data_IF_109328026592
#
_entry.id   IF_109328026592
#
_cell.length_a   1.000
_cell.length_b   1.000
_cell.length_c   1.000
_cell.angle_alpha   90.00
_cell.angle_beta   90.00
_cell.angle_gamma   90.00
#
_symmetry.space_group_name_H-M   'P 1'
#
loop_
_entity.id
_entity.type
_entity.pdbx_description
1 polymer ?
#
# COMPACT_ATOMS: atom_id res chain seq x y z
N UNK A 1 33.40 -20.20 -28.98
CA UNK A 1 33.39 -19.25 -27.81
C UNK A 1 32.57 -19.52 -26.86
N UNK A 2 32.48 -20.40 -26.00
CA UNK A 2 31.48 -20.62 -25.02
C UNK A 2 31.38 -19.31 -24.10
N UNK A 3 30.18 -18.61 -24.24
CA UNK A 3 29.69 -17.91 -22.80
C UNK A 3 29.89 -18.20 -21.30
N UNK A 4 30.62 -18.06 -20.46
CA UNK A 4 30.50 -18.18 -18.96
C UNK A 4 29.64 -17.82 -18.68
N UNK A 5 28.35 -18.77 -18.22
CA UNK A 5 27.53 -17.94 -17.17
C UNK A 5 28.08 -17.41 -15.77
N UNK A 6 27.87 -16.37 -15.49
CA UNK A 6 28.60 -15.89 -14.51
C UNK A 6 27.38 -16.53 -13.33
N UNK A 7 28.13 -17.79 -13.00
CA UNK A 7 27.27 -18.48 -11.28
C UNK A 7 27.34 -17.18 -10.04
N UNK A 8 26.25 -16.48 -10.23
CA UNK A 8 26.19 -15.50 -8.61
C UNK A 8 25.71 -16.43 -8.01
N UNK A 9 26.94 -16.79 -7.21
CA UNK A 9 27.28 -17.34 -5.38
C UNK A 9 26.77 -15.96 -4.62
N UNK A 10 25.37 -15.69 -4.20
CA UNK A 10 24.99 -15.19 -3.18
C UNK A 10 23.38 -16.06 -2.42
N UNK A 11 23.53 -16.10 -1.60
CA UNK A 11 22.41 -16.40 -0.53
C UNK A 11 20.79 -16.01 -1.62
N UNK A 12 20.32 -16.42 -1.68
CA UNK A 12 19.01 -16.63 -2.80
C UNK A 12 18.62 -15.27 -2.90
N UNK A 13 18.44 -14.61 -4.23
CA UNK A 13 18.14 -13.11 -4.32
C UNK A 13 16.07 -13.35 -4.43
N UNK A 14 15.78 -13.05 -3.03
CA UNK A 14 13.74 -12.37 -3.29
C UNK A 14 14.20 -11.41 -4.03
N UNK A 15 13.60 -11.84 -5.27
CA UNK A 15 12.74 -10.32 -5.72
C UNK A 15 12.31 -9.08 -4.66
N UNK A 16 12.46 -7.61 -5.14
CA UNK A 16 11.39 -7.30 -4.27
C UNK A 16 9.93 -7.03 -4.50
N UNK A 17 9.76 -7.71 -5.73
CA UNK A 17 8.18 -8.42 -5.77
C UNK A 17 7.83 -8.90 -4.72
N UNK A 18 8.71 -9.78 -3.78
CA UNK A 18 8.17 -10.90 -3.51
C UNK A 18 7.48 -10.37 -2.05
N UNK A 19 6.28 -10.51 -2.15
CA UNK A 19 5.24 -11.04 -1.05
C UNK A 19 5.80 -11.05 -0.01
N UNK A 20 6.93 -11.56 0.80
CA UNK A 20 7.14 -12.41 1.32
C UNK A 20 7.55 -11.28 3.16
N UNK A 21 6.63 -10.75 3.28
CA UNK A 21 6.56 -9.79 4.21
C UNK A 21 5.33 -10.27 4.60
N UNK A 22 5.07 -11.45 5.57
CA UNK A 22 4.18 -11.76 6.09
C UNK A 22 4.33 -11.06 7.65
N UNK A 23 3.46 -10.95 8.57
CA UNK A 23 3.50 -10.68 9.92
C UNK A 23 4.57 -11.21 10.79
N UNK A 24 5.01 -10.79 11.75
CA UNK A 24 6.53 -11.45 12.47
C UNK A 24 6.10 -12.70 13.15
N UNK A 25 5.04 -13.19 13.13
CA UNK A 25 5.36 -14.65 13.21
C UNK A 25 4.94 -15.36 12.14
N UNK A 26 4.70 -14.58 10.94
CA UNK A 26 4.63 -15.66 10.02
C UNK A 26 6.39 -15.27 8.82
N UNK A 27 7.02 -13.99 9.67
CA UNK A 27 8.64 -14.20 8.82
C UNK A 27 9.55 -14.73 9.93
N UNK A 28 9.20 -15.01 11.24
CA UNK A 28 9.75 -16.24 12.16
C UNK A 28 9.43 -17.39 11.85
N UNK A 29 8.51 -17.59 11.38
CA UNK A 29 8.22 -18.90 10.85
C UNK A 29 9.08 -19.89 9.64
N UNK A 30 9.03 -18.73 8.47
CA UNK A 30 9.59 -18.81 7.33
C UNK A 30 11.08 -19.09 7.96
N UNK A 31 11.60 -18.05 8.47
CA UNK A 31 12.96 -18.35 8.75
C UNK A 31 12.89 -19.50 9.83
N UNK A 32 12.39 -20.10 9.84
CA UNK A 32 12.97 -21.24 11.05
C UNK A 32 12.66 -22.27 10.03
N UNK A 33 11.71 -22.42 9.17
CA UNK A 33 11.39 -23.45 7.93
C UNK A 33 12.80 -23.49 6.86
N UNK A 34 13.21 -22.15 7.05
CA UNK A 34 14.57 -22.13 5.78
C UNK A 34 16.04 -22.31 7.02
N UNK A 35 15.81 -22.75 8.20
CA UNK A 35 16.98 -22.95 9.11
C UNK A 35 17.22 -24.24 9.23
N UNK A 36 16.19 -24.99 8.88
CA UNK A 36 15.89 -26.63 8.91
C UNK A 36 16.21 -27.20 7.59
N UNK A 37 15.80 -26.40 6.34
CA UNK A 37 15.97 -26.62 5.14
C UNK A 37 17.74 -26.62 4.77
N UNK A 38 17.89 -27.96 4.71
CA UNK A 38 19.57 -28.22 4.12
C UNK A 38 19.03 -28.68 2.30
N UNK A 39 19.21 -27.96 1.06
CA UNK A 39 19.00 -28.40 0.13
C UNK A 39 19.68 -29.68 0.26
N UNK A 40 20.71 -29.97 0.44
CA UNK A 40 21.34 -31.29 -0.26
C UNK A 40 20.63 -32.55 0.39
N UNK A 41 20.46 -32.50 2.05
CA UNK A 41 19.85 -33.53 2.45
C UNK A 41 18.06 -33.43 1.64
N UNK A 42 17.21 -32.65 1.39
CA UNK A 42 16.31 -32.55 0.69
C UNK A 42 15.87 -33.66 -0.65
N UNK A 43 17.22 -32.51 -1.81
CA UNK A 43 17.44 -33.26 -2.87
C UNK A 43 18.02 -34.44 -2.88
N UNK A 44 18.93 -35.20 -1.92
CA UNK A 44 18.75 -36.93 -1.60
C UNK A 44 17.91 -37.60 -1.60
N UNK A 45 16.74 -37.02 -0.64
CA UNK A 45 15.73 -37.53 -0.28
C UNK A 45 14.50 -37.69 -1.59
N UNK A 46 14.28 -36.44 -1.92
CA UNK A 46 13.87 -36.44 -3.65
C UNK A 46 13.86 -36.35 -4.64
N UNK A 47 13.75 -37.74 -5.32
CA UNK A 47 14.71 -37.99 -7.12
C UNK A 47 14.18 -36.41 -7.46
N UNK A 48 14.80 -35.46 -7.72
CA UNK A 48 14.51 -34.37 -8.70
C UNK A 48 13.24 -34.12 -9.30
N UNK A 49 11.93 -34.70 -8.97
CA UNK A 49 10.81 -34.92 -9.40
C UNK A 49 10.08 -33.73 -9.37
N UNK A 50 10.49 -32.58 -10.27
CA UNK A 50 9.87 -31.24 -9.97
C UNK A 50 7.86 -31.57 -10.19
N UNK A 51 7.56 -32.36 -10.80
CA UNK A 51 6.25 -32.65 -10.81
C UNK A 51 5.75 -32.90 -9.85
N UNK A 52 6.40 -34.08 -8.53
CA UNK A 52 5.93 -34.36 -7.08
C UNK A 52 5.91 -32.67 -6.45
N UNK A 53 6.48 -31.78 -6.62
CA UNK A 53 6.26 -30.72 -6.15
C UNK A 53 5.53 -29.56 -6.48
N UNK A 54 5.24 -29.74 -7.42
CA UNK A 54 3.97 -28.93 -8.21
C UNK A 54 2.60 -29.62 -8.42
N UNK A 55 2.31 -30.65 -7.18
CA UNK A 55 0.51 -30.69 -6.77
C UNK A 55 0.71 -30.85 -5.66
N UNK A 56 0.12 -30.01 -4.81
CA UNK A 56 -0.29 -29.77 -3.30
C UNK A 56 -1.44 -30.97 -3.04
N UNK A 57 -1.88 -31.80 -4.22
CA UNK A 57 -2.87 -33.15 -3.79
C UNK A 57 -1.85 -34.30 -3.61
N UNK A 58 -0.60 -34.81 -3.46
CA UNK A 58 -0.21 -35.77 -3.52
C UNK A 58 0.39 -35.23 -2.20
N UNK A 59 0.32 -33.90 -1.41
CA UNK A 59 0.94 -34.07 0.08
C UNK A 59 -0.09 -34.76 0.94
N UNK A 60 -1.28 -34.57 0.84
CA UNK A 60 -2.19 -34.86 1.51
C UNK A 60 -2.29 -36.99 1.71
N UNK A 61 -1.92 -37.39 0.68
CA UNK A 61 -1.57 -38.98 0.69
C UNK A 61 -1.03 -40.29 1.40
N UNK A 62 -0.10 -38.60 2.16
CA UNK A 62 0.92 -39.15 3.09
C UNK A 62 0.96 -39.50 4.09
N UNK A 63 -0.30 -39.15 5.00
CA UNK A 63 -0.60 -38.97 5.72
C UNK A 63 -1.56 -39.93 6.94
N UNK A 64 -1.31 -41.36 6.16
CA UNK A 64 -1.96 -42.88 6.70
C UNK A 64 -1.24 -43.78 7.43
N UNK A 65 -0.19 -43.41 8.13
CA UNK A 65 0.20 -45.01 8.96
C UNK A 65 -0.46 -45.89 9.61
N UNK A 66 -0.72 -46.37 10.09
CA UNK A 66 -1.78 -47.22 10.46
C UNK A 66 -1.63 -47.58 11.63
N UNK A 67 -2.77 -47.42 12.69
CA UNK A 67 -2.72 -47.43 13.89
C UNK A 67 -2.27 -49.25 14.45
N UNK A 68 -1.80 -49.31 15.52
CA UNK A 68 -2.33 -50.60 16.16
C UNK A 68 -1.29 -50.24 17.82
N UNK A 69 -2.17 -50.74 18.58
CA UNK A 69 -2.25 -51.16 20.00
C UNK A 69 -2.24 -50.10 20.97
N UNK A 70 -3.94 -50.22 21.64
CA UNK A 70 -4.06 -50.77 23.07
C UNK A 70 -3.31 -49.92 23.96
N UNK A 71 -4.28 -48.60 24.68
CA UNK A 71 -4.37 -48.97 26.03
C UNK A 71 -4.83 -47.41 26.68
N UNK A 72 -6.12 -47.53 26.67
CA UNK A 72 -6.78 -46.54 28.01
C UNK A 72 -6.10 -46.15 29.46
N UNK A 73 -6.05 -45.13 29.86
CA UNK A 73 -7.36 -44.62 30.64
C UNK A 73 -7.59 -43.08 31.02
N UNK A 74 -9.05 -42.91 30.75
CA UNK A 74 -9.84 -41.85 31.41
C UNK A 74 -9.30 -40.40 32.22
N UNK A 75 -9.47 -39.59 31.70
CA UNK A 75 -9.56 -38.12 32.55
C UNK A 75 -10.50 -37.15 31.60
N UNK A 76 -11.32 -36.96 32.34
CA UNK A 76 -12.74 -35.78 32.06
C UNK A 76 -12.69 -34.25 31.35
N UNK A 77 -12.85 -34.19 30.61
CA UNK A 77 -12.67 -32.53 29.88
C UNK A 77 -13.27 -31.40 30.85
N UNK A 78 -11.82 -30.77 30.68
CA UNK A 78 -12.31 -28.96 31.36
C UNK A 78 -13.06 -28.46 30.20
N UNK A 79 -13.74 -27.16 30.61
CA UNK A 79 -14.27 -26.27 29.29
C UNK A 79 -13.44 -25.55 28.85
N UNK A 80 -13.42 -25.29 27.35
CA UNK A 80 -13.20 -24.47 26.60
C UNK A 80 -13.80 -22.96 26.88
N UNK A 81 -12.48 -22.35 27.47
CA UNK A 81 -12.86 -20.49 27.47
C UNK A 81 -12.69 -19.99 25.75
N UNK A 82 -13.50 -19.89 25.06
CA UNK A 82 -13.58 -19.20 24.14
C UNK A 82 -13.00 -17.65 24.08
N UNK A 83 -11.76 -18.03 24.19
CA UNK A 83 -10.85 -16.35 23.68
C UNK A 83 -11.31 -15.85 22.23
N UNK A 84 -11.59 -14.68 21.82
CA UNK A 84 -12.17 -14.84 20.33
C UNK A 84 -10.78 -13.38 20.84
N UNK A 85 -9.74 -13.92 20.49
CA UNK A 85 -8.60 -12.92 20.15
C UNK A 85 -8.60 -12.59 18.59
N UNK A 86 -9.44 -11.34 18.16
CA UNK A 86 -9.20 -10.45 17.07
C UNK A 86 -8.21 -10.08 16.58
N UNK A 87 -7.80 -10.66 15.50
CA UNK A 87 -6.79 -10.56 15.40
C UNK A 87 -6.56 -8.75 14.60
N UNK A 88 -5.91 -7.90 15.44
CA UNK A 88 -5.55 -7.02 14.78
C UNK A 88 -4.35 -6.81 13.64
N UNK A 89 -4.81 -6.34 12.33
CA UNK A 89 -3.37 -6.10 11.42
C UNK A 89 -2.99 -4.67 12.31
N UNK A 90 -1.29 -4.85 11.70
CA UNK A 90 -0.78 -4.22 12.34
C UNK A 90 -0.56 -3.00 11.74
N UNK A 91 -1.74 -2.21 11.78
CA UNK A 91 -1.31 -0.72 11.11
C UNK A 91 -1.53 0.29 12.75
N UNK A 92 -0.34 1.41 12.29
CA UNK A 92 -0.78 2.28 13.02
C UNK A 92 -0.69 2.24 14.51
N UNK A 93 -0.47 1.63 15.57
CA UNK A 93 -0.43 1.49 16.99
C UNK A 93 0.09 2.80 17.38
N UNK A 94 -1.02 4.15 17.39
CA UNK A 94 -0.47 5.16 18.26
C UNK A 94 -1.55 6.42 18.31
N UNK A 95 -2.24 5.85 17.38
CA UNK A 95 -3.90 7.06 17.07
C UNK A 95 -5.14 6.39 17.96
N UNK A 96 -5.69 6.68 18.83
CA UNK A 96 -6.67 6.69 19.52
C UNK A 96 -7.79 6.85 18.67
N UNK A 97 -7.75 5.31 17.79
CA UNK A 97 -9.41 4.69 17.15
C UNK A 97 -10.57 5.47 17.42
N UNK A 98 -10.84 5.31 18.49
CA UNK A 98 -12.47 5.71 19.67
C UNK A 98 -12.11 7.67 19.30
N UNK A 99 -11.32 8.06 19.62
CA UNK A 99 -11.34 9.66 19.82
C UNK A 99 -11.47 10.02 18.28
N UNK A 100 -10.63 9.64 17.39
CA UNK A 100 -11.12 10.00 15.95
C UNK A 100 -12.59 9.58 15.25
N UNK A 101 -13.43 7.84 15.90
CA UNK A 101 -14.62 7.91 15.54
C UNK A 101 -15.78 8.80 16.10
N UNK A 102 -15.61 9.22 17.55
CA UNK A 102 -15.92 10.17 17.89
C UNK A 102 -16.42 11.60 17.56
N UNK A 103 -14.70 12.23 17.12
CA UNK A 103 -14.86 13.36 16.27
C UNK A 103 -16.03 13.29 14.97
N UNK A 104 -15.64 12.17 13.95
CA UNK A 104 -16.26 11.97 12.89
C UNK A 104 -17.58 11.73 13.30
N UNK A 105 -18.48 10.74 14.27
CA UNK A 105 -19.51 10.90 14.51
C UNK A 105 -20.72 12.48 15.29
N UNK A 106 -19.98 13.22 15.92
CA UNK A 106 -19.73 14.74 16.02
C UNK A 106 -19.94 15.48 14.73
N UNK A 107 -19.05 15.11 13.92
CA UNK A 107 -19.18 16.26 12.27
C UNK A 107 -20.60 15.47 11.61
N UNK A 108 -20.72 14.42 11.74
CA UNK A 108 -22.20 14.31 11.30
C UNK A 108 -23.55 14.72 12.09
N UNK A 109 -23.35 14.26 13.45
CA UNK A 109 -24.82 14.78 13.90
C UNK A 109 -25.14 16.17 14.19
N UNK A 110 -23.85 16.99 13.11
CA UNK A 110 -24.73 18.65 13.13
C UNK A 110 -24.84 18.80 11.94
N UNK A 111 -25.87 17.82 11.02
CA UNK A 111 -26.39 18.32 9.53
C UNK A 111 -28.04 17.59 9.12
N UNK A 112 -28.58 18.00 10.31
CA UNK A 112 -30.40 17.55 10.35
C UNK A 112 -30.62 18.66 10.49
N UNK A 113 -30.90 19.78 9.85
CA UNK A 113 -32.16 20.81 9.69
C UNK A 113 -32.61 20.56 8.65
N UNK A 114 -34.13 19.96 8.54
CA UNK A 114 -35.03 19.58 7.11
C UNK A 114 -35.36 21.05 6.85
N UNK A 115 -35.24 21.86 5.93
CA UNK A 115 -36.04 23.01 5.14
C UNK A 115 -36.06 22.49 3.72
N UNK A 116 -37.60 21.76 3.81
CA UNK A 116 -38.00 21.71 2.57
C UNK A 116 -38.24 23.07 1.56
N UNK A 117 -37.41 23.19 0.53
CA UNK A 117 -37.82 24.48 -0.96
C UNK A 117 -37.12 23.96 -2.16
N UNK A 118 -38.34 23.94 -2.80
CA UNK A 118 -38.11 23.90 -4.35
C UNK A 118 -36.92 23.82 -5.25
N UNK A 119 -37.20 23.42 -6.57
CA UNK A 119 -35.78 22.91 -6.81
C UNK A 119 -35.45 24.06 -7.45
N UNK A 120 -34.36 24.99 -6.69
CA UNK A 120 -33.65 25.93 -6.89
C UNK A 120 -32.13 25.59 -7.28
N UNK A 121 -31.78 25.81 -8.82
CA UNK A 121 -30.53 25.61 -8.74
C UNK A 121 -29.18 25.17 -8.16
N UNK A 122 -29.29 23.92 -7.60
CA UNK A 122 -27.87 23.52 -7.21
C UNK A 122 -26.98 24.95 -6.55
N UNK A 123 -26.12 25.36 -6.05
CA UNK A 123 -24.83 26.34 -6.15
C UNK A 123 -23.76 25.68 -6.72
N UNK A 124 -23.98 26.55 -8.27
CA UNK A 124 -22.34 26.14 -8.87
C UNK A 124 -21.16 26.07 -8.14
N UNK A 125 -20.40 25.38 -7.60
CA UNK A 125 -19.28 24.81 -7.33
C UNK A 125 -18.36 25.62 -7.99
N UNK A 126 -17.74 26.70 -7.49
CA UNK A 126 -16.52 27.33 -8.12
C UNK A 126 -15.34 26.53 -8.61
N UNK A 127 -15.28 26.52 -9.62
CA UNK A 127 -14.52 25.34 -9.85
C UNK A 127 -13.07 26.48 -10.45
N UNK A 128 -11.79 25.95 -9.72
CA UNK A 128 -10.55 26.86 -9.67
C UNK A 128 -9.25 25.28 -9.98
N UNK A 129 -8.36 25.64 -10.78
CA UNK A 129 -7.44 25.27 -11.71
C UNK A 129 -6.29 25.65 -11.23
N UNK A 130 -5.82 25.37 -10.08
CA UNK A 130 -4.49 26.17 -9.69
C UNK A 130 -2.83 26.59 -10.33
N UNK A 131 -3.25 25.93 -11.47
CA UNK A 131 -2.13 25.47 -12.64
C UNK A 131 -2.80 26.08 -13.82
N UNK A 132 -3.63 27.08 -13.63
CA UNK A 132 -3.92 27.63 -15.00
C UNK A 132 -2.82 28.29 -15.60
N UNK A 133 -3.26 29.02 -16.56
CA UNK A 133 -1.63 29.46 -17.63
C UNK A 133 -0.13 28.46 -17.91
N UNK A 134 -0.47 27.60 -17.32
CA UNK A 134 1.06 26.66 -16.93
C UNK A 134 0.80 25.81 -18.58
N UNK A 135 1.99 25.63 -19.65
CA UNK A 135 1.77 25.18 -20.79
C UNK A 135 1.56 23.66 -20.82
N UNK A 136 2.39 22.92 -19.78
CA UNK A 136 1.77 21.65 -19.61
C UNK A 136 0.84 21.31 -18.63
N UNK A 137 0.30 21.95 -18.57
CA UNK A 137 -0.72 21.47 -17.37
C UNK A 137 -2.39 21.59 -18.21
N UNK A 138 -3.28 20.81 -17.43
CA UNK A 138 -4.73 20.91 -17.68
C UNK A 138 -5.63 22.28 -17.56
N UNK A 139 -5.85 22.91 -18.49
CA UNK A 139 -6.64 24.06 -18.21
C UNK A 139 -8.32 24.34 -18.11
N UNK A 140 -9.18 25.14 -17.33
CA UNK A 140 -10.65 24.98 -17.30
C UNK A 140 -10.69 25.29 -18.74
N UNK A 141 -11.79 24.33 -19.10
CA UNK A 141 -12.96 24.44 -19.89
C UNK A 141 -12.15 23.14 -21.05
N UNK A 142 -10.93 22.78 -21.25
CA UNK A 142 -10.76 21.69 -21.71
C UNK A 142 -10.61 20.50 -21.23
N UNK A 143 -11.33 20.09 -22.71
CA UNK A 143 -11.90 18.21 -22.28
C UNK A 143 -10.18 17.83 -22.02
N UNK A 144 -10.33 16.45 -21.76
CA UNK A 144 -8.92 15.22 -21.55
C UNK A 144 -9.04 14.84 -22.81
N UNK A 145 -9.55 14.77 -23.20
CA UNK A 145 -9.30 14.76 -25.14
C UNK A 145 -8.45 15.69 -25.55
N UNK A 146 -8.77 16.86 -25.68
CA UNK A 146 -7.88 17.61 -26.00
C UNK A 146 -6.72 18.40 -25.70
N UNK A 147 -6.77 18.11 -24.25
CA UNK A 147 -5.07 18.30 -23.11
C UNK A 147 -4.49 17.38 -24.03
N UNK A 148 -4.55 15.78 -23.76
CA UNK A 148 -3.47 14.78 -24.70
C UNK A 148 -3.57 14.98 -25.78
N UNK A 149 -4.30 15.93 -26.65
CA UNK A 149 -3.93 15.98 -27.72
C UNK A 149 -2.56 17.16 -28.27
N UNK A 150 -3.05 18.13 -27.36
CA UNK A 150 -2.19 19.26 -27.07
C UNK A 150 -0.59 18.97 -26.29
N UNK A 151 -0.92 18.25 -25.62
CA UNK A 151 0.36 17.62 -25.20
C UNK A 151 0.35 16.01 -24.47
N UNK A 152 0.77 15.35 -25.56
CA UNK A 152 0.62 14.21 -25.40
C UNK A 152 1.74 13.07 -25.11
N UNK A 153 1.68 12.49 -23.63
CA UNK A 153 2.97 12.54 -22.43
C UNK A 153 3.73 11.10 -23.77
N UNK A 154 3.45 10.46 -24.69
CA UNK A 154 4.50 9.65 -25.81
C UNK A 154 5.13 10.15 -26.21
N UNK A 155 4.90 11.73 -26.97
CA UNK A 155 5.65 12.09 -27.75
C UNK A 155 6.45 13.10 -27.46
N UNK A 156 5.98 13.95 -26.12
CA UNK A 156 6.28 15.36 -25.16
C UNK A 156 7.82 14.61 -24.74
N UNK A 157 8.99 14.91 -25.39
CA UNK A 157 10.07 15.20 -24.36
C UNK A 157 10.21 15.55 -23.21
N UNK A 158 11.37 14.34 -22.24
CA UNK A 158 11.65 14.96 -20.88
C UNK A 158 12.58 16.51 -21.08
N UNK A 159 12.94 16.61 -22.24
CA UNK A 159 13.81 17.90 -22.69
C UNK A 159 12.64 19.17 -22.50
N UNK A 160 11.28 19.11 -22.77
CA UNK A 160 10.39 19.86 -22.82
C UNK A 160 9.55 20.61 -21.84
N UNK A 161 9.65 19.12 -20.72
CA UNK A 161 9.17 19.65 -19.55
C UNK A 161 9.36 18.53 -18.50
N UNK A 162 9.55 19.01 -17.25
CA UNK A 162 9.99 17.45 -16.59
C UNK A 162 8.25 16.74 -16.04
N UNK A 163 7.30 17.32 -15.95
CA UNK A 163 5.72 16.85 -15.86
C UNK A 163 4.91 17.15 -16.63
N UNK A 164 3.92 16.35 -16.98
CA UNK A 164 2.50 17.05 -17.59
C UNK A 164 1.37 16.74 -16.49
N UNK A 165 0.66 17.89 -15.91
CA UNK A 165 0.17 18.05 -14.82
C UNK A 165 -1.45 17.96 -14.85
N UNK A 166 -2.68 17.37 -14.73
CA UNK A 166 -4.08 17.63 -14.18
C UNK A 166 -4.37 18.01 -12.66
N UNK A 167 -5.17 19.08 -12.84
CA UNK A 167 -5.34 19.38 -11.28
C UNK A 167 -6.81 19.01 -11.47
N UNK A 168 -7.38 18.59 -10.21
CA UNK A 168 -9.15 18.53 -9.95
C UNK A 168 -9.24 20.02 -9.57
N UNK A 169 -10.52 20.50 -10.28
CA UNK A 169 -10.83 21.96 -10.42
C UNK A 169 -12.04 22.33 -9.33
N UNK A 170 -12.49 21.06 -8.42
CA UNK A 170 -13.38 21.10 -7.48
C UNK A 170 -12.80 20.99 -6.13
N UNK A 171 -11.28 21.50 -6.21
CA UNK A 171 -10.64 22.13 -4.81
C UNK A 171 -11.27 23.30 -4.22
N UNK A 172 -11.54 22.63 -2.62
CA UNK A 172 -11.90 24.13 -2.37
C UNK A 172 -11.17 25.34 -2.50
N UNK A 173 -11.41 26.26 -3.35
CA UNK A 173 -10.18 27.26 -3.32
C UNK A 173 -9.84 28.11 -1.47
N UNK A 174 -10.89 27.46 -0.54
CA UNK A 174 -10.66 28.22 0.59
C UNK A 174 -9.79 27.15 1.56
N UNK A 175 -9.19 25.74 0.91
CA UNK A 175 -8.04 25.27 1.84
C UNK A 175 -6.76 26.06 2.20
N UNK A 176 -7.11 26.66 2.76
CA UNK A 176 -5.74 27.39 3.37
C UNK A 176 -5.14 26.57 4.12
N UNK A 177 -4.49 25.17 3.96
CA UNK A 177 -3.65 24.45 4.80
C UNK A 177 -2.41 24.95 4.49
N UNK A 178 -1.19 25.53 5.39
CA UNK A 178 -0.19 26.13 4.87
C UNK A 178 0.42 24.99 4.25
N UNK A 179 1.39 25.64 3.54
CA UNK A 179 2.35 25.21 2.53
C UNK A 179 3.45 24.37 3.29
N UNK A 180 3.71 22.80 2.66
CA UNK A 180 4.19 22.12 3.40
C UNK A 180 5.67 22.74 3.74
N UNK A 181 6.28 22.49 4.91
CA UNK A 181 7.66 22.79 5.00
C UNK A 181 8.79 21.77 4.77
N UNK A 182 8.45 21.54 2.96
CA UNK A 182 9.51 20.43 2.71
C UNK A 182 10.93 20.79 2.93
N UNK A 183 11.62 22.41 2.93
CA UNK A 183 13.29 21.56 3.42
C UNK A 183 13.42 21.73 4.58
N UNK A 184 12.58 21.72 5.56
CA UNK A 184 13.15 21.38 7.29
C UNK A 184 12.53 19.79 7.00
N UNK A 185 11.60 18.86 6.67
CA UNK A 185 11.38 17.99 6.37
C UNK A 185 12.93 17.04 6.03
N UNK A 186 13.06 17.71 4.95
CA UNK A 186 14.55 16.84 3.92
C UNK A 186 15.67 16.86 5.12
N UNK A 187 15.76 18.28 5.86
CA UNK A 187 17.19 18.45 7.15
C UNK A 187 16.84 17.45 8.10
N UNK A 188 15.67 17.71 8.56
CA UNK A 188 15.37 16.75 9.72
C UNK A 188 15.27 14.78 9.51
N UNK A 189 14.48 14.98 8.02
CA UNK A 189 14.56 13.63 8.29
C UNK A 189 15.97 12.86 7.27
N UNK A 190 16.75 13.31 7.03
CA UNK A 190 18.30 13.03 6.81
C UNK A 190 18.96 12.70 7.99
N UNK A 191 18.91 13.25 8.91
CA UNK A 191 19.28 12.99 10.21
C UNK A 191 18.90 12.45 11.01
N UNK A 192 17.22 11.98 11.25
CA UNK A 192 16.69 10.61 11.33
C UNK A 192 17.26 9.10 10.57
N UNK A 193 17.76 9.33 9.42
CA UNK A 193 17.95 8.22 8.41
C UNK A 193 19.92 8.09 8.90
N UNK A 194 20.45 9.13 9.25
CA UNK A 194 21.95 8.92 9.78
C UNK A 194 21.94 8.60 10.93
N UNK A 195 20.81 8.76 11.78
CA UNK A 195 20.68 8.23 13.11
C UNK A 195 20.57 6.81 13.41
N UNK A 196 19.75 6.10 12.51
CA UNK A 196 19.23 5.01 12.47
C UNK A 196 20.52 3.93 11.71
N UNK A 197 20.81 4.73 11.09
CA UNK A 197 22.23 3.72 10.46
C UNK A 197 23.31 3.33 11.53
N UNK A 198 23.34 4.69 12.31
CA UNK A 198 24.31 4.44 12.72
C UNK A 198 24.00 2.94 14.09
N UNK A 199 22.45 3.26 14.93
CA UNK A 199 22.13 2.21 15.60
C UNK A 199 21.85 1.31 14.54
N UNK A 200 21.97 1.05 13.51
CA UNK A 200 22.18 -0.08 12.60
C UNK A 200 23.47 -0.85 12.65
N UNK A 201 24.18 -0.66 12.71
CA UNK A 201 26.35 -0.57 12.56
C UNK A 201 26.21 -0.76 14.36
N UNK A 202 25.77 -0.32 15.48
CA UNK A 202 25.69 -0.78 16.72
C UNK A 202 24.96 -1.83 17.23
N UNK A 203 24.08 -1.90 16.39
CA UNK A 203 23.35 -3.40 16.71
C UNK A 203 23.80 -4.43 16.47
N UNK A 204 24.09 -4.49 14.95
CA UNK A 204 24.55 -5.49 14.16
C UNK A 204 26.26 -5.54 15.30
N UNK A 205 26.81 -4.57 15.60
CA UNK A 205 28.64 -4.80 16.23
C UNK A 205 28.51 -5.39 17.21
N UNK A 206 27.31 -5.52 17.98
CA UNK A 206 26.99 -5.96 19.80
C UNK A 206 25.90 -7.48 19.27
N UNK A 207 26.08 -7.43 18.22
CA UNK A 207 25.30 -8.83 17.70
C UNK A 207 26.22 -9.82 17.28
N UNK A 208 27.23 -9.40 16.95
CA UNK A 208 28.50 -10.66 16.10
C UNK A 208 28.88 -11.54 16.99
N UNK A 209 28.54 -11.86 18.34
CA UNK A 209 28.59 -12.93 19.00
C UNK A 209 27.71 -13.79 19.49
N UNK A 210 26.13 -12.92 18.99
CA UNK A 210 24.63 -13.84 19.57
C UNK A 210 24.11 -14.20 18.27
N UNK A 211 23.26 -15.09 18.64
CA UNK A 211 22.15 -15.48 17.60
C UNK A 211 21.63 -14.09 16.32
N UNK A 212 21.38 -14.71 15.49
CA UNK A 212 21.08 -13.73 14.32
C UNK A 212 19.89 -13.69 14.32
N UNK A 213 18.86 -14.19 14.87
CA UNK A 213 17.18 -14.00 15.54
C UNK A 213 16.90 -12.63 16.61
N UNK A 214 17.90 -12.66 17.27
CA UNK A 214 18.32 -11.11 17.89
C UNK A 214 18.36 -9.84 17.30
N UNK A 215 19.05 -10.17 16.45
CA UNK A 215 19.65 -8.95 15.57
C UNK A 215 18.58 -8.53 14.32
N UNK A 216 18.11 -9.67 13.69
CA UNK A 216 16.96 -9.61 12.95
C UNK A 216 16.08 -8.86 13.86
N UNK A 217 15.49 -9.07 15.00
CA UNK A 217 14.71 -8.50 15.96
C UNK A 217 14.63 -7.05 16.08
N UNK A 218 15.72 -7.06 16.23
CA UNK A 218 16.29 -5.54 17.42
C UNK A 218 16.34 -4.48 15.94
N UNK A 219 16.51 -5.52 14.19
CA UNK A 219 16.26 -4.22 13.21
C UNK A 219 15.09 -4.13 12.96
N UNK A 220 14.38 -4.93 12.96
CA UNK A 220 13.11 -5.08 12.95
C UNK A 220 12.14 -3.67 13.89
N UNK A 221 12.47 -3.96 14.81
CA UNK A 221 12.14 -2.81 15.97
C UNK A 221 12.62 -1.03 15.54
N UNK A 222 13.93 -1.31 15.14
CA UNK A 222 14.41 0.04 14.82
C UNK A 222 13.90 0.45 13.19
N UNK A 223 13.73 -0.22 12.50
CA UNK A 223 13.02 0.36 11.26
C UNK A 223 11.24 0.55 11.31
N UNK A 224 10.78 -0.03 12.64
CA UNK A 224 9.77 0.30 12.55
C UNK A 224 9.50 1.52 13.52
N UNK A 225 10.32 1.92 14.24
CA UNK A 225 10.81 3.15 15.29
C UNK A 225 11.47 4.29 14.21
N UNK A 226 11.95 3.92 13.42
CA UNK A 226 12.30 4.92 12.38
C UNK A 226 10.91 5.79 11.92
N UNK A 227 10.22 4.55 10.89
CA UNK A 227 9.11 4.79 10.28
C UNK A 227 8.21 6.01 10.88
N UNK A 228 7.77 5.22 12.03
CA UNK A 228 7.03 5.78 12.53
C UNK A 228 7.47 7.20 13.47
N UNK A 229 8.89 7.80 13.31
CA UNK A 229 9.69 9.37 13.64
C UNK A 229 9.52 9.86 12.22
N UNK A 230 9.48 9.26 10.93
CA UNK A 230 9.09 9.82 9.71
C UNK A 230 7.67 10.19 9.39
N UNK A 231 7.10 9.33 10.08
CA UNK A 231 5.95 9.61 10.17
C UNK A 231 5.07 11.20 10.78
N UNK A 232 5.76 11.29 12.37
CA UNK A 232 5.61 12.21 12.85
C UNK A 232 6.21 13.47 12.36
N UNK A 233 7.21 13.35 11.66
CA UNK A 233 7.91 14.42 11.24
C UNK A 233 6.73 14.94 10.02
N UNK A 234 6.58 13.88 9.29
CA UNK A 234 5.70 14.71 8.39
C UNK A 234 4.57 15.44 8.40
N UNK A 235 3.99 14.86 9.55
CA UNK A 235 2.49 15.24 10.12
C UNK A 235 3.06 16.44 10.45
N UNK A 236 4.04 16.93 11.01
CA UNK A 236 4.82 18.15 12.06
C UNK A 236 5.07 19.39 10.88
N UNK A 237 5.45 18.73 9.60
CA UNK A 237 5.62 19.71 8.74
C UNK A 237 4.77 19.62 7.75
N UNK A 238 4.10 18.86 7.95
CA UNK A 238 2.85 19.32 6.59
C UNK A 238 3.02 18.64 5.22
N UNK A 239 3.61 17.72 5.24
CA UNK A 239 4.55 16.64 3.93
C UNK A 239 3.25 15.63 3.94
N UNK A 240 1.94 15.51 3.71
CA UNK A 240 1.39 14.41 3.81
C UNK A 240 0.89 14.04 2.60
N UNK A 241 1.18 13.95 1.66
CA UNK A 241 0.63 13.25 0.23
C UNK A 241 1.26 12.51 -0.32
N UNK A 242 0.63 11.63 -1.13
CA UNK A 242 1.08 10.95 -1.35
C UNK A 242 0.67 10.17 -2.70
N UNK A 243 0.79 9.19 -3.17
CA UNK A 243 0.63 8.80 -4.64
C UNK A 243 0.36 7.57 -4.75
N UNK A 244 -0.42 7.21 -5.60
CA UNK A 244 -0.48 5.27 -6.56
C UNK A 244 0.50 5.56 -7.57
N UNK A 245 1.08 4.63 -8.01
CA UNK A 245 1.85 4.78 -9.25
C UNK A 245 1.81 4.01 -10.53
N UNK A 246 1.37 4.79 -11.62
CA UNK A 246 0.98 3.44 -12.87
C UNK A 246 2.07 3.47 -13.52
N UNK A 247 2.27 2.81 -14.42
CA UNK A 247 3.33 2.28 -15.05
C UNK A 247 2.85 1.73 -16.22
N UNK A 248 2.17 2.19 -17.25
CA UNK A 248 1.52 1.80 -18.21
C UNK A 248 2.56 1.86 -19.26
N UNK A 249 2.65 0.68 -20.59
CA UNK A 249 3.51 0.75 -21.59
C UNK A 249 3.71 2.36 -22.63
N UNK A 250 4.59 2.15 -23.39
CA UNK A 250 4.43 3.52 -24.23
C UNK A 250 3.13 3.60 -25.29
N UNK A 251 2.81 2.82 -25.73
CA UNK A 251 1.83 2.68 -26.73
C UNK A 251 0.11 3.16 -25.88
N UNK A 252 0.34 2.66 -24.81
CA UNK A 252 -0.97 2.73 -23.47
C UNK A 252 -0.98 4.08 -23.11
N UNK A 253 0.11 4.81 -23.07
CA UNK A 253 0.59 6.15 -22.17
C UNK A 253 -1.17 7.07 -22.40
N UNK A 254 -0.78 7.18 -23.62
CA UNK A 254 -1.78 8.94 -23.97
C UNK A 254 -3.50 8.35 -23.73
N UNK A 255 -3.82 7.01 -23.94
CA UNK A 255 -4.74 6.46 -23.28
C UNK A 255 -5.03 6.31 -21.97
N UNK A 256 -4.44 5.75 -21.07
CA UNK A 256 -3.95 5.61 -19.55
C UNK A 256 -4.24 7.28 -19.06
N UNK A 257 -3.17 8.20 -19.14
CA UNK A 257 -3.72 9.74 -19.15
C UNK A 257 -4.64 9.83 -19.21
N UNK A 258 -5.57 9.94 -20.60
CA UNK A 258 -6.63 10.65 -20.89
C UNK A 258 -7.62 10.18 -19.42
N UNK A 259 -7.36 8.54 -19.34
CA UNK A 259 -8.82 8.57 -18.67
C UNK A 259 -8.31 9.10 -17.00
N UNK A 260 -7.37 9.05 -16.73
CA UNK A 260 -6.47 9.88 -15.45
C UNK A 260 -7.27 11.26 -15.48
N UNK A 261 -7.25 11.20 -16.76
CA UNK A 261 -7.30 13.08 -16.44
C UNK A 261 -8.90 13.33 -16.05
N UNK A 262 -9.23 12.55 -17.17
CA UNK A 262 -10.69 12.66 -17.00
C UNK A 262 -11.66 12.09 -15.42
N UNK A 263 -11.23 11.60 -14.83
CA UNK A 263 -11.42 11.43 -13.82
C UNK A 263 -10.88 12.02 -12.65
N UNK A 264 -9.92 12.84 -12.46
CA UNK A 264 -9.27 13.75 -12.20
C UNK A 264 -10.01 15.17 -12.29
N UNK A 265 -10.33 15.58 -13.47
CA UNK A 265 -11.26 16.89 -13.56
C UNK A 265 -12.47 16.54 -13.30
N UNK A 266 -13.36 15.35 -13.19
CA UNK A 266 -14.41 15.34 -12.98
C UNK A 266 -14.72 14.61 -10.94
N UNK A 267 -14.16 15.55 -10.52
CA UNK A 267 -13.44 15.12 -9.14
C UNK A 267 -13.93 13.01 -8.75
N UNK A 268 -13.71 12.42 -9.49
CA UNK A 268 -13.47 10.97 -9.20
C UNK A 268 -12.69 10.34 -8.16
N UNK A 269 -10.97 11.34 -8.89
CA UNK A 269 -9.85 10.58 -8.40
C UNK A 269 -9.53 12.01 -7.18
N UNK A 270 -8.22 11.36 -6.83
CA UNK A 270 -7.43 12.50 -5.69
C UNK A 270 -7.34 13.95 -6.56
N UNK A 271 -6.91 14.86 -5.78
CA UNK A 271 -6.33 16.59 -6.13
C UNK A 271 -5.57 16.37 -7.57
N UNK A 272 -4.90 15.95 -7.51
CA UNK A 272 -4.03 16.16 -8.76
C UNK A 272 -3.62 14.73 -9.34
N UNK A 273 -2.90 14.77 -10.94
CA UNK A 273 -1.96 13.56 -11.03
C UNK A 273 -0.92 14.10 -12.00
N UNK A 274 0.01 13.47 -12.60
CA UNK A 274 1.00 13.67 -12.89
C UNK A 274 1.21 12.79 -14.37
N UNK A 275 2.06 12.95 -15.24
CA UNK A 275 2.42 11.85 -15.85
C UNK A 275 3.70 12.16 -16.53
N UNK A 276 5.09 11.17 -16.48
CA UNK A 276 6.24 11.88 -17.08
C UNK A 276 6.31 11.59 -18.74
N UNK A 277 6.77 12.75 -19.02
CA UNK A 277 7.35 12.70 -20.34
C UNK A 277 7.73 11.91 -21.24
N UNK A 278 8.17 11.91 -22.30
CA UNK A 278 9.02 10.96 -23.63
C UNK A 278 10.46 11.03 -22.67
N UNK A 279 10.87 10.06 -22.37
CA UNK A 279 12.46 9.74 -21.75
C UNK A 279 13.01 8.49 -22.60
N UNK A 280 12.30 8.27 -23.62
CA UNK A 280 12.83 6.67 -24.24
C UNK A 280 12.78 5.38 -23.93
N UNK A 281 12.17 5.73 -22.35
CA UNK A 281 11.62 4.14 -21.68
C UNK A 281 10.29 3.50 -22.33
N UNK A 282 10.71 2.04 -21.94
CA UNK A 282 9.24 1.27 -22.47
C UNK A 282 7.88 1.88 -21.40
N UNK A 283 7.73 2.14 -20.35
CA UNK A 283 6.68 2.50 -19.54
C UNK A 283 7.20 3.84 -19.02
N UNK A 284 5.86 4.39 -18.21
CA UNK A 284 5.92 5.66 -18.44
C UNK A 284 4.96 6.12 -16.71
N UNK A 285 5.90 6.89 -16.15
CA UNK A 285 5.43 6.93 -14.60
C UNK A 285 3.95 7.80 -14.60
N UNK A 286 2.89 7.71 -14.25
CA UNK A 286 1.41 8.37 -14.18
C UNK A 286 1.61 8.13 -12.36
N UNK A 287 1.57 9.06 -11.80
CA UNK A 287 1.24 9.76 -10.59
C UNK A 287 -0.22 10.42 -9.78
N UNK A 288 -1.19 9.44 -9.50
CA UNK A 288 -2.36 10.12 -8.88
C UNK A 288 -2.02 10.19 -7.30
N UNK A 289 -2.37 11.20 -6.88
CA UNK A 289 -2.14 11.58 -5.40
C UNK A 289 -3.12 11.81 -4.46
N UNK A 290 -3.02 12.03 -3.63
CA UNK A 290 -3.99 11.59 -2.45
C UNK A 290 -3.69 13.01 -1.66
N UNK A 291 -4.41 13.76 -0.69
CA UNK A 291 -4.41 14.91 0.11
C UNK A 291 -3.27 14.41 1.53
N UNK A 292 -3.54 13.27 2.26
CA UNK A 292 -3.05 12.85 3.29
C UNK A 292 -2.93 10.91 2.98
N UNK A 293 -1.57 10.87 2.94
CA UNK A 293 -1.33 9.42 3.15
C UNK A 293 -1.75 8.33 4.15
N UNK A 294 -2.29 8.85 5.36
CA UNK A 294 -2.68 8.27 6.96
C UNK A 294 -3.97 8.27 6.37
N UNK A 295 -4.64 8.70 6.04
CA UNK A 295 -6.10 8.52 5.24
C UNK A 295 -6.05 7.58 4.05
N UNK A 296 -6.47 6.39 5.33
CA UNK A 296 -6.40 4.99 4.55
C UNK A 296 -7.57 4.63 3.69
N UNK A 297 -8.84 5.84 4.22
CA UNK A 297 -10.45 5.47 3.34
C UNK A 297 -10.38 6.45 1.92
N UNK A 298 -9.62 7.35 1.79
CA UNK A 298 -9.57 8.22 0.86
C UNK A 298 -8.61 7.50 -0.13
N UNK A 299 -7.43 6.97 0.46
CA UNK A 299 -6.51 6.46 -0.34
C UNK A 299 -7.01 5.25 -0.96
N UNK A 300 -8.04 4.46 0.18
CA UNK A 300 -8.92 2.64 -1.09
C UNK A 300 -9.82 3.39 -1.66
N UNK A 301 -10.26 4.43 -1.65
CA UNK A 301 -11.16 5.21 -2.47
C UNK A 301 -10.49 5.39 -3.60
N UNK A 302 -9.75 6.08 -3.91
CA UNK A 302 -8.47 6.27 -5.57
C UNK A 302 -8.06 5.07 -5.92
N UNK A 303 -8.55 3.91 -5.25
CA UNK A 303 -7.48 2.74 -5.53
C UNK A 303 -8.87 1.81 -6.37
N UNK A 304 -9.99 2.17 -5.66
CA UNK A 304 -11.33 1.22 -6.15
C UNK A 304 -11.56 2.27 -7.06
N UNK A 305 -11.53 2.91 -7.31
CA UNK A 305 -11.93 3.82 -8.60
C UNK A 305 -10.57 3.33 -9.66
N UNK A 306 -9.30 3.61 -9.49
CA UNK A 306 -8.61 3.18 -10.09
C UNK A 306 -8.83 1.38 -10.78
N UNK A 307 -9.74 0.49 -9.62
CA UNK A 307 -9.53 -0.71 -10.46
C UNK A 307 -11.23 -0.67 -11.66
N UNK A 308 -12.10 0.36 -11.16
CA UNK A 308 -13.08 0.42 -11.86
C UNK A 308 -13.08 0.75 -13.43
N UNK A 309 -12.23 1.40 -13.46
CA UNK A 309 -11.30 2.38 -14.51
C UNK A 309 -10.35 1.31 -15.43
N UNK A 310 -10.43 0.21 -15.07
CA UNK A 310 -9.13 -1.05 -15.46
C UNK A 310 -8.04 -0.05 -15.66
N UNK A 311 -7.23 0.84 -14.64
CA UNK A 311 -5.70 1.48 -14.96
C UNK A 311 -5.33 0.83 -14.03
N UNK A 312 -5.18 -0.70 -13.05
CA UNK A 312 -5.02 -1.60 -12.29
C UNK A 312 -4.22 -2.69 -13.51
N UNK A 313 -2.96 -2.45 -13.28
CA UNK A 313 -2.05 -3.74 -14.50
C UNK A 313 -2.69 -5.05 -14.21
N UNK A 314 -3.35 -5.63 -15.42
CA UNK A 314 -3.39 -7.57 -14.94
C UNK A 314 -2.52 -7.92 -14.17
N UNK A 315 -2.42 -8.83 -13.18
CA UNK A 315 -1.45 -9.75 -12.62
C UNK A 315 -0.23 -8.79 -11.79
N UNK A 316 -0.22 -7.39 -12.08
CA UNK A 316 0.86 -6.32 -11.14
C UNK A 316 0.30 -5.99 -10.47
N UNK A 317 1.11 -5.56 -9.22
CA UNK A 317 1.03 -5.11 -7.96
C UNK A 317 0.84 -3.30 -8.44
N UNK A 318 0.03 -2.51 -8.33
CA UNK A 318 -0.04 -0.83 -8.10
C UNK A 318 0.55 -0.80 -6.55
N UNK A 319 1.16 0.38 -6.27
CA UNK A 319 1.77 0.52 -5.03
C UNK A 319 1.83 2.11 -4.64
N UNK A 320 1.51 2.18 -3.69
CA UNK A 320 1.26 3.93 -3.16
C UNK A 320 2.82 4.06 -2.11
N UNK A 321 3.03 5.35 -2.28
CA UNK A 321 4.30 5.77 -2.16
C UNK A 321 3.71 7.09 -1.48
N UNK A 322 4.72 7.71 -0.21
CA UNK A 322 4.18 8.90 0.71
C UNK A 322 5.16 9.62 -0.15
N UNK A 323 4.75 11.53 -0.43
CA UNK A 323 6.11 11.84 -0.72
C UNK A 323 6.94 12.50 0.07
N UNK A 324 6.75 12.09 1.59
CA UNK A 324 7.84 11.96 2.85
C UNK A 324 9.00 11.18 2.43
N UNK A 325 8.63 9.98 1.77
CA UNK A 325 9.78 8.88 1.43
C UNK A 325 10.25 9.48 -0.10
N UNK A 326 9.94 10.05 -0.73
CA UNK A 326 10.22 10.73 -2.31
C UNK A 326 11.09 11.68 -1.80
N UNK A 327 10.69 12.70 -1.42
CA UNK A 327 11.76 13.55 -0.34
C UNK A 327 12.99 13.51 0.08
N UNK A 328 13.01 12.25 0.66
CA UNK A 328 14.14 11.46 0.93
C UNK A 328 14.89 10.60 0.72
N UNK A 329 14.64 10.00 -0.74
CA UNK A 329 15.03 9.75 -2.09
C UNK A 329 14.66 7.89 -1.15
N UNK A 330 13.96 7.66 -0.69
CA UNK A 330 13.80 6.68 0.21
C UNK A 330 12.90 5.37 -1.15
N UNK A 331 13.52 4.83 -2.38
CA UNK A 331 13.68 3.87 -3.34
C UNK A 331 13.55 2.38 -2.81
N UNK A 332 13.47 1.51 -3.66
CA UNK A 332 13.37 0.06 -3.17
C UNK A 332 15.19 -0.26 -2.55
N UNK A 333 15.88 0.10 -3.24
CA UNK A 333 17.41 0.17 -3.09
C UNK A 333 18.11 1.01 -1.53
N UNK A 334 17.09 2.34 -1.84
CA UNK A 334 17.53 2.93 -0.47
C UNK A 334 16.99 2.45 0.73
N UNK A 335 15.98 2.58 0.78
CA UNK A 335 14.90 2.03 1.70
C UNK A 335 15.02 0.65 2.78
N UNK A 336 15.52 -0.61 1.65
CA UNK A 336 16.22 -1.57 2.42
C UNK A 336 17.03 -1.04 3.49
N UNK A 337 18.11 -0.29 2.82
CA UNK A 337 19.44 -0.01 3.88
C UNK A 337 18.95 0.06 5.42
N UNK A 338 17.87 0.73 5.60
CA UNK A 338 16.89 1.03 6.63
C UNK A 338 15.97 0.28 7.11
N UNK A 339 15.65 -1.18 6.23
CA UNK A 339 15.38 -1.54 6.49
C UNK A 339 13.23 -1.65 6.39
N UNK A 340 13.39 -0.43 6.07
CA UNK A 340 12.03 0.29 4.87
C UNK A 340 11.73 -0.44 4.00
N UNK A 341 10.15 -0.30 3.66
CA UNK A 341 9.30 -1.03 2.18
C UNK A 341 9.75 0.91 1.67
N UNK A 342 9.73 0.68 0.76
CA UNK A 342 9.43 2.25 -0.38
C UNK A 342 8.22 2.36 -0.45
N UNK A 343 7.03 1.49 -0.76
CA UNK A 343 6.18 1.72 -0.49
C UNK A 343 5.39 1.49 0.96
N UNK A 344 3.95 2.58 1.09
CA UNK A 344 3.47 2.25 2.22
C UNK A 344 2.19 1.32 2.25
N UNK A 345 1.73 1.22 1.07
CA UNK A 345 0.43 0.46 0.71
C UNK A 345 0.75 -0.29 -0.74
N UNK A 346 0.28 -1.61 -1.03
CA UNK A 346 0.13 -2.41 -2.08
C UNK A 346 -1.55 -2.55 -2.77
N UNK A 347 -1.75 -2.50 -3.43
CA UNK A 347 -3.26 -2.68 -4.51
C UNK A 347 -3.87 -4.29 -4.47
N UNK A 348 -3.48 -4.89 -4.16
CA UNK A 348 -3.58 -6.16 -3.84
C UNK A 348 -4.18 -6.41 -2.19
N UNK A 349 -2.86 -5.93 -1.62
CA UNK A 349 -3.55 -6.41 -0.57
C UNK A 349 -4.50 -5.54 0.42
N UNK A 350 -4.45 -4.43 -0.41
CA UNK A 350 -5.38 -3.33 0.20
C UNK A 350 -7.07 -3.66 -0.42
N UNK A 351 -7.16 -4.01 -1.47
CA UNK A 351 -8.41 -4.64 -1.61
C UNK A 351 -8.79 -5.79 -1.86
N UNK A 352 -7.81 -6.74 -0.92
CA UNK A 352 -8.43 -7.53 -0.20
C UNK A 352 -9.18 -7.34 0.92
N UNK A 353 -7.92 -6.66 1.57
CA UNK A 353 -8.85 -6.31 3.42
C UNK A 353 -9.72 -5.73 2.62
N UNK A 354 -10.21 -4.70 1.76
CA UNK A 354 -11.38 -4.39 1.84
C UNK A 354 -12.75 -4.92 1.29
N UNK A 355 -12.38 -5.90 0.60
CA UNK A 355 -13.24 -7.21 0.57
C UNK A 355 -13.55 -7.66 1.21
N UNK A 356 -12.57 -8.28 2.15
CA UNK A 356 -12.92 -9.16 3.22
C UNK A 356 -13.42 -7.99 4.44
N UNK A 357 -13.57 -6.84 4.88
CA UNK A 357 -14.26 -6.61 5.55
C UNK A 357 -15.87 -6.50 5.39
N UNK A 358 -16.12 -5.73 3.70
CA UNK A 358 -17.03 -5.76 3.20
C UNK A 358 -18.26 -7.18 3.60
N UNK A 359 -17.36 -8.43 3.35
CA UNK A 359 -17.53 -9.54 3.40
C UNK A 359 -18.16 -9.98 5.12
N UNK A 360 -17.28 -9.57 5.42
CA UNK A 360 -17.53 -9.71 7.24
C UNK A 360 -19.21 -8.40 7.88
N UNK A 361 -19.10 -7.87 7.23
CA UNK A 361 -20.38 -6.85 7.55
C UNK A 361 -21.44 -6.99 6.94
N UNK A 362 -21.68 -7.56 5.72
CA UNK A 362 -22.52 -8.33 5.06
C UNK A 362 -22.95 -9.74 5.99
N UNK A 363 -22.44 -10.44 6.59
CA UNK A 363 -22.45 -11.62 7.27
C UNK A 363 -23.04 -11.26 8.96
N UNK A 364 -22.14 -10.34 9.27
CA UNK A 364 -23.14 -9.58 10.72
C UNK A 364 -24.31 -8.79 10.49
N UNK A 365 -24.93 -8.33 9.00
CA UNK A 365 -25.99 -7.91 9.11
C UNK A 365 -27.13 -8.78 8.62
N UNK A 366 -26.83 -10.01 8.24
CA UNK A 366 -27.54 -10.68 7.61
C UNK A 366 -27.94 -11.62 8.86
N UNK A 367 -27.18 -11.92 10.32
CA UNK A 367 -27.51 -12.67 10.99
C UNK A 367 -28.02 -11.75 12.07
N UNK A 368 -28.06 -10.52 12.09
CA UNK A 368 -28.67 -9.42 12.87
C UNK A 368 -30.37 -9.56 12.92
N UNK A 369 -30.36 -9.57 11.05
CA UNK A 369 -31.54 -9.55 10.62
C UNK A 369 -32.72 -10.53 10.76
N UNK A 370 -31.58 -11.90 10.65
CA UNK A 370 -32.11 -13.34 11.46
C UNK A 370 -32.87 -13.25 13.03
N UNK A 371 -31.72 -13.16 13.56
CA UNK A 371 -32.25 -12.95 15.06
C UNK A 371 -33.37 -12.01 15.32
N UNK A 372 -33.12 -10.53 14.89
CA UNK A 372 -35.06 -9.34 14.53
C UNK A 372 -36.12 -10.47 14.31
N UNK A 373 -35.76 -11.01 13.15
CA UNK A 373 -37.25 -11.52 12.75
C UNK A 373 -37.36 -13.35 13.57
N UNK A 374 -36.66 -13.72 14.13
CA UNK A 374 -36.95 -15.30 15.24
C UNK A 374 -37.57 -14.40 16.38
N UNK A 375 -36.93 -12.74 17.21
CA UNK A 375 -37.71 -11.94 17.75
C UNK A 375 -39.16 -11.90 18.00
N UNK A 376 -39.45 -11.72 16.66
CA UNK A 376 -40.86 -10.79 16.27
C UNK A 376 -41.59 -11.89 16.32
N UNK A 377 -41.18 -13.76 16.53
CA UNK A 377 -42.24 -14.47 16.44
C UNK A 377 -42.61 -14.99 17.68
N UNK A 378 -41.89 -14.30 18.92
CA UNK A 378 -41.79 -14.76 20.27
C UNK A 378 -42.53 -13.35 21.05
#
# INVERSE_FOLDING_TARGET
>A
MAATEDLVVGAGWISDDSSFYGDENEQEYQESLSSENTPKAFWSSHSKDLNAIASPTKLQARKEIPSDVDATPTKKPMPLTTSTRANKLPGFSGLDRKAMEEERLARLGKGKRKRETSPESAPRREVFNPMEGQPFCWQLGETADAFVKRVPPRSTSVLTCEWIWAANPYRDSRDKSAAPRVAAFKDRGAKLLADSLQRRDEIQDKGRLGPRTTVTRTWNHEAKALQQSLTKLAVETGVLSGKWMLFPKEPEVNRTWKTVVEAVITDRLGPTAKVAPDDGKDERLICVYTKDFRDEDDVLRVLKELEDLDLLGHGRNTYYKSDAFTHLDLYSATASKYGLQASLYNSSKMLAAARAAELSASQNTASQQERRILKSFY
#
